data_IF_453211127978
#
_entry.id   IF_453211127978
#
_cell.length_a   1.000
_cell.length_b   1.000
_cell.length_c   1.000
_cell.angle_alpha   90.00
_cell.angle_beta   90.00
_cell.angle_gamma   90.00
#
_symmetry.space_group_name_H-M   'P 1'
#
loop_
_entity.id
_entity.type
_entity.pdbx_description
1 polymer ?
#
# COMPACT_ATOMS: atom_id res chain seq x y z
N UNK A 1 3.85 -12.83 36.05
CA UNK A 1 4.68 -11.82 35.32
C UNK A 1 5.03 -13.11 33.60
N UNK A 2 4.08 -12.31 32.85
CA UNK A 2 3.29 -13.25 31.65
C UNK A 2 4.39 -13.35 30.74
N UNK A 3 4.46 -14.52 29.71
CA UNK A 3 5.56 -14.74 29.06
C UNK A 3 4.77 -14.01 27.59
N UNK A 4 3.88 -13.40 27.55
CA UNK A 4 3.54 -12.51 26.27
C UNK A 4 4.31 -11.16 25.76
N UNK A 5 5.59 -11.01 26.36
CA UNK A 5 5.86 -9.39 26.05
C UNK A 5 7.03 -9.43 25.04
N UNK A 6 7.24 -10.48 24.28
CA UNK A 6 8.44 -10.39 23.48
C UNK A 6 8.33 -10.06 21.91
N UNK A 7 6.83 -9.92 21.34
CA UNK A 7 6.59 -9.80 20.07
C UNK A 7 6.32 -8.07 19.86
N UNK A 8 6.74 -7.30 20.26
CA UNK A 8 6.30 -5.81 19.58
C UNK A 8 7.47 -5.53 19.20
N UNK A 9 7.33 -6.33 17.93
CA UNK A 9 8.61 -5.91 16.81
C UNK A 9 8.03 -4.13 16.07
N UNK A 10 9.28 -3.51 16.81
CA UNK A 10 9.36 -1.93 16.30
C UNK A 10 8.81 -2.16 14.80
N UNK A 11 7.51 -1.57 14.03
CA UNK A 11 7.55 -1.46 13.14
C UNK A 11 8.54 -0.50 12.79
N UNK A 12 8.94 -0.32 11.75
CA UNK A 12 10.10 0.82 11.07
C UNK A 12 9.38 1.02 10.26
N UNK A 13 9.03 2.63 10.41
CA UNK A 13 8.74 3.75 9.76
C UNK A 13 9.22 3.32 8.34
N UNK A 14 8.26 3.13 7.20
CA UNK A 14 9.05 3.69 6.16
C UNK A 14 9.01 5.13 5.23
N UNK A 15 10.05 4.90 5.28
CA UNK A 15 11.05 6.61 4.78
C UNK A 15 10.46 6.44 3.00
N UNK A 16 10.17 7.60 2.35
CA UNK A 16 10.15 7.92 1.00
C UNK A 16 11.36 8.54 1.03
N UNK A 17 12.13 8.51 -0.24
CA UNK A 17 13.57 9.31 -0.67
C UNK A 17 13.04 10.18 -2.13
N UNK A 18 12.27 9.54 -2.67
CA UNK A 18 11.93 10.15 -4.13
C UNK A 18 11.13 11.25 -3.69
N UNK A 19 11.39 12.16 -4.67
CA UNK A 19 11.02 14.00 -4.40
C UNK A 19 9.39 13.99 -5.17
N UNK A 20 9.37 13.10 -6.30
CA UNK A 20 8.22 13.32 -7.19
C UNK A 20 7.51 12.04 -7.21
N UNK A 21 5.93 11.70 -7.20
CA UNK A 21 5.32 10.87 -6.83
C UNK A 21 4.95 10.57 -8.32
N UNK A 22 5.16 8.97 -8.79
CA UNK A 22 5.18 8.31 -10.28
C UNK A 22 4.01 7.63 -10.32
N UNK A 23 2.86 8.03 -9.60
CA UNK A 23 1.52 7.43 -9.44
C UNK A 23 0.55 8.49 -8.33
N UNK A 24 -0.49 7.91 -8.78
CA UNK A 24 -1.70 8.13 -7.73
C UNK A 24 -2.53 7.29 -7.70
N UNK A 25 -3.33 6.98 -6.59
CA UNK A 25 -4.21 5.54 -6.22
C UNK A 25 -5.20 6.01 -5.33
N UNK A 26 -6.63 5.82 -5.88
CA UNK A 26 -8.17 6.28 -5.11
C UNK A 26 -8.54 4.94 -4.26
N UNK A 27 -8.58 5.28 -3.12
CA UNK A 27 -9.12 3.81 -2.18
C UNK A 27 -10.58 3.87 -2.49
N UNK A 28 -11.16 2.61 -2.65
CA UNK A 28 -12.32 2.40 -2.79
C UNK A 28 -12.89 1.64 -1.44
N UNK A 29 -11.87 0.60 -0.90
CA UNK A 29 -12.20 -0.48 0.04
C UNK A 29 -10.77 -0.30 0.89
N UNK A 30 -11.15 -1.08 2.57
CA UNK A 30 -9.62 -1.01 3.12
C UNK A 30 -10.59 -2.67 3.97
N UNK A 31 -9.14 -3.40 3.89
CA UNK A 31 -9.20 -4.90 4.28
C UNK A 31 -7.75 -4.72 5.33
N UNK A 32 -8.02 -5.76 7.01
CA UNK A 32 -7.05 -6.19 7.20
C UNK A 32 -6.84 -7.62 7.10
N UNK A 33 -6.00 -8.31 6.45
CA UNK A 33 -5.89 -10.19 5.74
C UNK A 33 -4.58 -10.32 6.42
N UNK A 34 -4.69 -11.58 7.56
CA UNK A 34 -3.47 -11.89 8.54
C UNK A 34 -2.52 -10.99 8.77
N UNK A 35 -2.90 -9.95 9.20
CA UNK A 35 -1.95 -8.57 9.99
C UNK A 35 -1.72 -7.85 9.05
N UNK A 36 -1.66 -7.88 7.52
CA UNK A 36 -1.53 -7.08 6.41
C UNK A 36 -2.67 -6.05 6.02
N UNK A 37 -2.15 -5.14 5.79
CA UNK A 37 -3.17 -3.79 4.93
C UNK A 37 -3.50 -4.19 3.82
N UNK A 38 -5.03 -4.43 3.14
CA UNK A 38 -5.04 -4.41 1.94
C UNK A 38 -5.89 -2.90 1.17
N UNK A 39 -5.50 -2.61 0.57
CA UNK A 39 -6.66 -1.35 -0.27
C UNK A 39 -6.76 -2.00 -1.72
N UNK A 40 -8.37 -2.04 -1.76
CA UNK A 40 -8.81 -1.98 -2.96
C UNK A 40 -9.39 -0.66 -3.48
N UNK A 41 -8.78 -0.86 -4.88
CA UNK A 41 -8.77 1.05 -5.60
C UNK A 41 -8.71 1.04 -7.12
N UNK A 42 -8.59 2.22 -7.71
CA UNK A 42 -8.16 2.66 -8.84
C UNK A 42 -6.77 3.28 -8.77
N UNK A 43 -6.09 2.96 -9.95
CA UNK A 43 -5.20 3.90 -10.60
C UNK A 43 -5.05 4.78 -11.46
N UNK A 44 -5.70 6.42 -10.76
CA UNK A 44 -5.93 7.07 -10.90
C UNK A 44 -4.82 7.69 -11.96
N UNK A 45 -3.51 7.67 -11.97
CA UNK A 45 -2.13 8.42 -12.56
C UNK A 45 -1.05 7.24 -12.81
N UNK A 46 -0.53 6.87 -13.66
CA UNK A 46 1.02 6.49 -13.75
C UNK A 46 0.94 5.24 -14.01
N UNK A 47 1.75 4.55 -13.30
CA UNK A 47 2.56 2.93 -13.09
C UNK A 47 3.16 2.42 -11.78
N UNK A 48 1.95 1.73 -11.40
CA UNK A 48 2.52 0.89 -9.61
C UNK A 48 3.14 -0.53 -9.64
N UNK A 49 4.12 -0.50 -9.69
CA UNK A 49 4.84 -2.06 -8.86
C UNK A 49 5.03 -2.31 -7.97
N UNK A 50 4.82 -3.73 -7.71
CA UNK A 50 5.39 -4.11 -6.30
C UNK A 50 6.63 -3.37 -5.85
N UNK A 51 7.26 -3.38 -4.77
CA UNK A 51 8.31 -2.53 -4.11
C UNK A 51 8.10 -0.59 -4.10
N UNK A 52 6.99 -0.12 -4.81
CA UNK A 52 7.10 0.51 -4.99
C UNK A 52 6.72 1.47 -3.33
N UNK A 53 6.35 2.54 -2.88
CA UNK A 53 6.27 3.15 -1.66
C UNK A 53 4.83 3.67 -1.95
N UNK A 54 3.71 3.73 -1.03
CA UNK A 54 2.74 4.36 -0.98
C UNK A 54 2.11 5.21 0.09
N UNK A 55 1.85 6.31 -0.13
CA UNK A 55 1.45 7.45 0.91
C UNK A 55 0.25 8.37 1.45
N UNK A 56 0.00 8.14 2.24
CA UNK A 56 -0.73 9.30 3.15
C UNK A 56 -0.49 10.17 4.35
N UNK A 57 -1.32 9.89 5.42
CA UNK A 57 -0.52 10.52 6.38
C UNK A 57 0.80 9.50 6.85
N UNK A 58 0.77 8.56 6.71
CA UNK A 58 1.95 7.34 6.53
C UNK A 58 2.54 7.02 5.54
N UNK A 59 3.26 6.29 5.22
CA UNK A 59 3.72 5.26 4.32
C UNK A 59 3.97 3.98 4.40
N UNK A 60 3.55 3.04 4.02
CA UNK A 60 3.92 1.61 3.26
C UNK A 60 4.45 1.02 1.89
N UNK A 61 5.27 -0.06 2.71
CA UNK A 61 5.43 -0.25 0.86
C UNK A 61 4.09 -1.41 0.30
N UNK A 62 4.46 -1.65 -1.18
CA UNK A 62 3.57 -2.78 -1.74
C UNK A 62 3.84 -3.35 -1.97
N UNK A 63 3.30 -4.65 -1.45
CA UNK A 63 4.34 -5.78 -1.31
C UNK A 63 3.70 -6.45 -2.60
N UNK A 64 2.57 -6.81 -3.06
CA UNK A 64 1.69 -7.32 -3.85
C UNK A 64 0.72 -6.51 -4.70
N UNK A 65 0.42 -7.15 -5.96
CA UNK A 65 -0.59 -6.41 -6.83
C UNK A 65 -1.45 -7.54 -7.12
N UNK A 66 -2.79 -7.13 -6.76
CA UNK A 66 -4.01 -8.21 -7.70
C UNK A 66 -4.94 -7.35 -8.35
N UNK A 67 -4.86 -8.14 -9.24
CA UNK A 67 -5.84 -8.71 -10.17
C UNK A 67 -6.79 -9.19 -10.62
N UNK A 68 -7.94 -9.19 -10.72
CA UNK A 68 -9.05 -10.51 -10.88
C UNK A 68 -8.52 -11.53 -9.93
N UNK A 69 -8.21 -11.27 -8.85
CA UNK A 69 -7.49 -12.79 -7.94
C UNK A 69 -6.48 -13.15 -8.30
N UNK A 70 -5.14 -12.88 -9.18
CA UNK A 70 -4.43 -13.05 -9.73
C UNK A 70 -3.45 -12.04 -9.45
N UNK A 71 -2.42 -12.66 -8.66
CA UNK A 71 -0.67 -11.70 -8.64
C UNK A 71 -0.42 -10.88 -10.06
N UNK A 72 0.06 -9.34 -10.08
CA UNK A 72 0.38 -8.85 -11.42
C UNK A 72 1.52 -8.04 -10.80
N UNK A 73 2.21 -8.19 -12.46
CA UNK A 73 3.33 -7.91 -12.11
C UNK A 73 3.84 -5.59 -11.92
N UNK A 74 2.54 -5.20 -12.49
CA UNK A 74 2.14 -3.80 -12.15
C UNK A 74 0.44 -3.38 -12.87
N UNK A 75 0.36 -2.49 -11.80
CA UNK A 75 -1.32 -1.69 -12.44
C UNK A 75 -0.33 -0.53 -12.96
N UNK A 76 -1.52 -0.49 -14.58
CA UNK A 76 -1.87 0.95 -15.05
C UNK A 76 -2.57 1.70 -14.64
N UNK A 77 -2.35 2.92 -15.24
CA UNK A 77 -3.90 3.81 -15.01
C UNK A 77 -5.40 3.46 -15.78
N UNK A 78 -6.21 3.75 -14.92
CA UNK A 78 -7.66 2.93 -14.65
C UNK A 78 -7.83 1.22 -14.87
N UNK A 79 -6.57 1.02 -13.92
CA UNK A 79 -6.66 -0.42 -13.24
C UNK A 79 -7.14 -0.31 -11.93
N UNK A 80 -8.30 -1.40 -12.07
CA UNK A 80 -8.79 -1.03 -10.26
C UNK A 80 -8.23 -2.39 -9.48
N UNK A 81 -7.63 -2.92 -8.79
CA UNK A 81 -6.39 -3.32 -8.31
C UNK A 81 -6.95 -3.59 -6.83
N UNK A 82 -6.25 -4.47 -5.75
CA UNK A 82 -6.16 -5.18 -4.28
C UNK A 82 -4.93 -4.24 -4.32
N UNK A 83 -4.08 -3.63 -3.27
CA UNK A 83 -2.72 -3.66 -2.84
C UNK A 83 -2.20 -3.91 -1.60
N UNK A 84 -1.77 -5.15 -1.68
CA UNK A 84 -0.99 -6.01 -0.19
C UNK A 84 0.13 -4.52 0.37
N UNK A 85 0.07 -4.69 1.20
CA UNK A 85 0.89 -3.33 1.82
C UNK A 85 1.58 -4.08 3.55
N UNK A 86 2.63 -3.76 3.34
CA UNK A 86 3.79 -4.22 4.82
C UNK A 86 4.26 -2.47 5.41
N UNK A 87 3.49 -2.21 6.23
CA UNK A 87 2.97 -1.30 7.14
C UNK A 87 1.71 -0.70 7.09
N UNK A 88 1.36 0.01 7.68
CA UNK A 88 -0.43 0.86 8.37
C UNK A 88 -0.49 2.34 7.71
N UNK A 89 -1.47 2.25 6.87
CA UNK A 89 -1.81 3.42 6.15
C UNK A 89 -2.96 4.18 6.88
N UNK A 90 -3.96 3.16 7.09
CA UNK A 90 -5.29 3.24 7.36
C UNK A 90 -6.35 4.38 6.95
N UNK A 91 -6.17 4.62 5.12
CA UNK A 91 -6.65 5.40 4.91
C UNK A 91 -8.17 5.57 4.66
N UNK A 92 -8.75 6.55 3.94
CA UNK A 92 -10.00 6.84 4.71
C UNK A 92 -10.62 6.62 2.58
N UNK A 93 -11.65 5.67 2.71
CA UNK A 93 -12.64 5.50 1.67
C UNK A 93 -12.93 7.22 0.71
N UNK A 94 -12.49 7.01 -0.71
CA UNK A 94 -12.51 7.86 -1.48
C UNK A 94 -11.15 8.89 -1.22
N UNK A 95 -10.61 8.49 -0.52
CA UNK A 95 -8.75 9.30 -0.47
C UNK A 95 -7.99 8.90 -1.52
N UNK A 96 -7.46 10.01 -2.10
CA UNK A 96 -6.04 9.79 -3.11
C UNK A 96 -5.14 9.80 -2.43
N UNK A 97 -4.12 8.05 -2.81
CA UNK A 97 -2.85 8.61 -2.17
C UNK A 97 -1.83 8.49 -3.36
N UNK A 98 -0.51 9.12 -2.83
CA UNK A 98 0.25 9.03 -3.54
C UNK A 98 1.23 7.92 -3.76
N UNK A 99 2.11 7.88 -4.83
CA UNK A 99 2.60 6.87 -4.84
C UNK A 99 4.38 6.88 -5.52
N UNK A 100 5.25 6.21 -5.13
CA UNK A 100 6.97 6.88 -5.11
C UNK A 100 7.59 6.01 -5.42
N UNK A 101 8.83 5.63 -6.23
CA UNK A 101 8.97 4.55 -6.20
C UNK A 101 10.78 3.88 -5.27
N UNK A 102 10.90 5.01 -4.73
CA UNK A 102 12.01 4.94 -3.72
C UNK A 102 11.48 5.79 -2.36
#
# INVERSE_FOLDING_TARGET
MGLFDVFKKREKEVQIFSRKSVGKFKVEKTFKIFGKEVLVGEVIEGVIYPGYKIKGERAALIREIQRDRQEVDFALEYDKVALVLDGKLNPKVGEILEVYQS
#
